data_IF_582085834141
#
_entry.id   IF_582085834141
#
_cell.length_a   1.000
_cell.length_b   1.000
_cell.length_c   1.000
_cell.angle_alpha   90.00
_cell.angle_beta   90.00
_cell.angle_gamma   90.00
#
_symmetry.space_group_name_H-M   'P 1'
#
loop_
_entity.id
_entity.type
_entity.pdbx_description
1 polymer ?
#
# COMPACT_ATOMS: atom_id res chain seq x y z
N UNK A 1 28.38 -32.95 26.20
CA UNK A 1 27.64 -32.15 26.09
C UNK A 1 27.11 -31.88 24.78
N UNK A 2 25.68 -31.73 24.24
CA UNK A 2 25.58 -31.55 23.01
C UNK A 2 25.86 -30.60 22.61
N UNK A 3 27.06 -30.56 22.09
CA UNK A 3 27.58 -29.06 21.80
C UNK A 3 27.50 -28.29 19.92
N UNK A 4 26.08 -27.71 20.30
CA UNK A 4 25.68 -27.38 19.13
C UNK A 4 24.28 -26.70 18.82
N UNK A 5 23.63 -27.07 19.34
CA UNK A 5 22.27 -26.92 19.48
C UNK A 5 21.72 -25.11 20.51
N UNK A 6 21.41 -24.15 20.06
CA UNK A 6 21.16 -23.17 20.83
C UNK A 6 19.78 -23.29 21.36
N UNK A 7 19.59 -23.06 23.32
CA UNK A 7 18.57 -23.04 23.23
C UNK A 7 18.10 -21.78 23.94
N UNK A 8 16.42 -22.16 23.77
CA UNK A 8 15.55 -21.16 23.88
C UNK A 8 15.79 -20.04 25.08
N UNK A 9 16.49 -21.07 26.08
CA UNK A 9 17.21 -20.20 27.40
C UNK A 9 17.78 -19.21 26.84
N UNK A 10 18.92 -19.63 26.46
CA UNK A 10 20.10 -18.61 25.75
C UNK A 10 19.60 -17.69 24.65
N UNK A 11 18.47 -17.78 23.91
CA UNK A 11 18.09 -16.64 23.08
C UNK A 11 17.22 -15.99 23.90
N UNK A 12 16.42 -16.40 25.30
CA UNK A 12 15.72 -15.52 25.79
C UNK A 12 16.55 -14.34 26.46
N UNK A 13 18.51 -15.03 27.07
CA UNK A 13 18.92 -14.15 27.67
C UNK A 13 20.00 -13.31 26.98
N UNK A 14 20.09 -13.51 25.61
CA UNK A 14 20.96 -12.60 24.27
C UNK A 14 20.31 -11.42 24.35
N UNK A 15 20.98 -10.22 24.35
CA UNK A 15 20.79 -9.03 24.22
C UNK A 15 20.10 -8.59 23.07
N UNK A 16 19.57 -7.11 22.54
CA UNK A 16 18.76 -7.30 21.54
C UNK A 16 19.75 -6.85 19.94
N UNK A 17 20.84 -6.59 20.41
CA UNK A 17 22.34 -6.18 19.45
C UNK A 17 22.41 -7.83 18.96
N UNK A 18 22.81 -8.94 20.10
CA UNK A 18 23.27 -10.11 19.67
C UNK A 18 22.19 -10.81 19.03
N UNK A 19 21.04 -10.97 19.16
CA UNK A 19 19.96 -11.57 18.63
C UNK A 19 19.96 -10.83 17.25
N UNK A 20 20.02 -9.56 16.73
CA UNK A 20 20.44 -8.94 15.45
C UNK A 20 21.36 -9.28 14.63
N UNK A 21 22.40 -9.91 15.04
CA UNK A 21 23.50 -10.46 14.89
C UNK A 21 23.23 -11.55 14.35
N UNK A 22 22.49 -12.26 14.76
CA UNK A 22 22.08 -13.88 14.76
C UNK A 22 21.32 -14.21 13.28
N UNK A 23 20.06 -13.12 13.40
CA UNK A 23 19.16 -13.11 12.59
C UNK A 23 19.68 -12.51 11.80
N UNK A 24 20.97 -12.02 11.06
CA UNK A 24 21.60 -11.58 9.77
C UNK A 24 22.50 -12.64 9.45
N UNK A 25 22.88 -13.52 10.57
CA UNK A 25 23.43 -14.81 9.85
C UNK A 25 23.32 -15.67 9.34
N UNK A 26 22.05 -15.76 10.15
CA UNK A 26 20.48 -17.00 8.92
C UNK A 26 19.83 -16.19 8.29
N UNK A 27 19.92 -15.40 8.03
CA UNK A 27 19.06 -14.85 6.98
C UNK A 27 19.61 -15.32 5.61
N UNK A 28 19.03 -15.68 4.30
CA UNK A 28 19.34 -16.12 3.47
C UNK A 28 20.18 -14.77 2.59
N UNK A 29 20.89 -15.31 2.15
CA UNK A 29 21.86 -14.38 1.11
C UNK A 29 20.96 -13.78 0.04
N UNK A 30 20.48 -12.74 -0.38
CA UNK A 30 19.84 -11.85 -1.28
C UNK A 30 20.20 -12.94 -2.74
N UNK A 31 21.22 -13.11 -3.05
CA UNK A 31 21.93 -13.42 -4.41
C UNK A 31 21.79 -15.16 -4.23
N UNK A 32 21.16 -15.55 -3.17
CA UNK A 32 21.04 -17.13 -3.68
C UNK A 32 19.39 -17.26 -3.99
N UNK A 33 18.63 -16.35 -3.59
CA UNK A 33 17.04 -16.13 -4.35
C UNK A 33 16.59 -15.48 -5.08
N UNK A 34 17.42 -14.27 -5.46
CA UNK A 34 17.29 -13.25 -6.78
C UNK A 34 18.90 -13.12 -6.94
N UNK A 35 18.85 -13.40 -8.29
CA UNK A 35 20.45 -12.97 -8.91
C UNK A 35 20.43 -11.37 -8.70
N UNK A 36 21.58 -10.58 -8.23
CA UNK A 36 22.05 -9.56 -7.75
C UNK A 36 21.54 -8.08 -9.69
N UNK A 37 21.93 -8.77 -10.53
CA UNK A 37 21.59 -8.23 -12.09
C UNK A 37 20.04 -8.24 -12.22
N UNK A 38 19.44 -8.79 -11.65
CA UNK A 38 17.97 -9.35 -11.91
C UNK A 38 17.76 -8.20 -11.08
N UNK A 39 18.13 -8.02 -9.30
CA UNK A 39 17.35 -6.88 -8.83
C UNK A 39 17.57 -5.48 -9.25
N UNK A 40 19.02 -5.23 -10.22
CA UNK A 40 19.56 -3.72 -10.57
C UNK A 40 18.88 -3.66 -11.77
N UNK A 41 18.01 -4.46 -12.84
CA UNK A 41 17.61 -4.26 -13.94
C UNK A 41 16.24 -4.39 -13.46
N UNK A 42 15.13 -4.80 -12.57
CA UNK A 42 14.32 -4.68 -12.19
C UNK A 42 13.88 -3.37 -11.64
N UNK A 43 14.91 -2.88 -10.92
CA UNK A 43 14.80 -1.32 -10.38
C UNK A 43 15.14 -0.53 -11.60
N UNK A 44 15.85 -0.76 -12.09
CA UNK A 44 16.31 0.04 -13.46
C UNK A 44 14.96 0.27 -14.39
N UNK A 45 14.42 -1.14 -14.83
CA UNK A 45 13.03 -1.08 -15.49
C UNK A 45 11.63 -0.04 -15.07
N UNK A 46 11.90 -0.43 -13.87
CA UNK A 46 10.48 0.10 -12.76
C UNK A 46 10.63 1.51 -13.00
N UNK A 47 12.36 2.46 -12.79
CA UNK A 47 11.96 3.57 -12.81
C UNK A 47 12.01 4.32 -13.88
N UNK A 48 12.85 3.72 -15.02
CA UNK A 48 12.39 3.90 -16.12
C UNK A 48 10.96 4.05 -16.96
N UNK A 49 10.16 3.41 -16.39
CA UNK A 49 8.54 2.97 -16.91
C UNK A 49 7.91 3.78 -15.70
N UNK A 50 7.95 4.40 -14.77
CA UNK A 50 7.66 5.24 -13.90
C UNK A 50 7.63 6.65 -13.95
N UNK A 51 9.04 6.88 -14.56
CA UNK A 51 9.47 8.58 -14.81
C UNK A 51 8.79 8.63 -16.05
N UNK A 52 9.14 7.64 -17.25
CA UNK A 52 8.16 8.06 -18.28
C UNK A 52 6.95 8.23 -18.44
N UNK A 53 6.33 7.53 -17.38
CA UNK A 53 5.25 7.94 -17.19
C UNK A 53 4.59 9.04 -16.48
N UNK A 54 5.40 9.51 -15.92
CA UNK A 54 5.06 10.97 -15.25
C UNK A 54 5.71 11.81 -16.25
N UNK A 55 6.22 11.64 -16.93
CA UNK A 55 6.95 13.05 -18.35
C UNK A 55 5.55 12.70 -19.12
N UNK A 56 5.04 11.42 -19.46
CA UNK A 56 4.10 11.39 -20.64
C UNK A 56 3.12 11.93 -19.79
N UNK A 57 2.25 11.95 -18.71
CA UNK A 57 0.96 12.15 -18.37
C UNK A 57 0.91 13.58 -18.13
N UNK A 58 2.27 14.21 -17.67
CA UNK A 58 1.85 15.42 -17.28
C UNK A 58 1.52 16.56 -18.27
N UNK A 59 2.52 16.68 -19.95
CA UNK A 59 2.02 17.33 -20.88
C UNK A 59 0.03 16.75 -21.26
N UNK A 60 -0.35 15.55 -21.03
CA UNK A 60 -1.32 14.64 -21.45
C UNK A 60 -2.54 15.82 -20.61
N UNK A 61 -2.05 16.01 -19.27
CA UNK A 61 -3.55 16.43 -18.38
C UNK A 61 -3.67 17.86 -18.54
N UNK A 62 -2.53 18.68 -19.04
CA UNK A 62 -2.31 19.74 -20.02
C UNK A 62 -3.07 20.25 -20.99
N UNK A 63 -2.66 19.14 -21.77
CA UNK A 63 -3.55 19.02 -23.23
C UNK A 63 -4.99 18.69 -23.01
N UNK A 64 -5.53 18.00 -22.16
CA UNK A 64 -6.42 17.47 -21.42
C UNK A 64 -7.54 18.84 -20.79
N UNK A 65 -6.93 19.73 -19.97
CA UNK A 65 -7.79 20.54 -19.36
C UNK A 65 -7.97 21.96 -20.26
N UNK A 66 -7.20 21.35 -21.60
CA UNK A 66 -7.14 22.73 -22.49
C UNK A 66 -8.49 22.63 -23.71
N UNK A 67 -8.64 21.19 -23.59
CA UNK A 67 -9.06 20.75 -25.06
C UNK A 67 -10.16 20.04 -24.59
N UNK A 68 -10.80 19.53 -23.15
CA UNK A 68 -12.26 19.19 -22.82
C UNK A 68 -13.39 19.91 -22.76
N UNK A 69 -14.57 19.69 -23.59
CA UNK A 69 -15.34 20.62 -23.23
C UNK A 69 -16.14 20.45 -22.13
N UNK A 70 -16.92 22.06 -21.33
CA UNK A 70 -17.35 21.83 -20.37
C UNK A 70 -18.48 21.16 -20.11
N UNK A 71 -19.23 20.51 -21.17
CA UNK A 71 -20.23 19.56 -21.44
C UNK A 71 -19.74 18.39 -22.08
N UNK A 72 -19.81 17.09 -21.36
CA UNK A 72 -19.46 15.94 -22.17
C UNK A 72 -20.64 15.34 -21.98
N UNK A 73 -21.21 14.73 -22.89
CA UNK A 73 -21.82 13.31 -22.41
C UNK A 73 -21.01 11.95 -22.29
N UNK A 74 -21.11 11.51 -21.19
CA UNK A 74 -20.16 10.14 -21.10
C UNK A 74 -21.11 9.09 -21.56
N UNK A 75 -20.46 8.32 -22.47
CA UNK A 75 -20.98 7.11 -22.91
C UNK A 75 -21.23 5.94 -21.72
N UNK A 76 -21.55 5.06 -21.59
CA UNK A 76 -21.67 3.97 -20.50
C UNK A 76 -21.49 4.28 -19.15
N UNK A 77 -21.62 5.53 -18.85
CA UNK A 77 -21.80 6.25 -17.55
C UNK A 77 -22.91 5.52 -16.06
N UNK A 78 -23.61 4.42 -16.51
CA UNK A 78 -23.82 3.71 -15.51
C UNK A 78 -23.07 2.23 -15.33
N UNK A 79 -22.36 1.94 -16.21
CA UNK A 79 -21.44 0.48 -16.26
C UNK A 79 -20.28 0.90 -15.86
N UNK A 80 -19.73 2.36 -15.74
CA UNK A 80 -18.55 3.23 -15.22
C UNK A 80 -18.63 3.06 -13.62
N UNK A 81 -19.76 3.17 -13.15
CA UNK A 81 -19.78 3.72 -12.00
C UNK A 81 -19.93 2.73 -11.15
N UNK A 82 -21.30 1.30 -11.47
CA UNK A 82 -21.15 0.16 -11.24
C UNK A 82 -19.87 -1.03 -11.38
N UNK A 83 -19.23 -0.35 -12.49
CA UNK A 83 -18.26 -1.47 -12.41
C UNK A 83 -16.68 -0.82 -11.54
N UNK A 84 -16.85 0.70 -10.82
CA UNK A 84 -16.22 0.91 -9.89
C UNK A 84 -17.06 0.67 -8.48
N UNK A 85 -18.23 0.63 -7.94
CA UNK A 85 -17.86 -0.11 -6.94
C UNK A 85 -18.35 -1.51 -6.91
N UNK A 86 -18.23 -2.04 -7.83
CA UNK A 86 -17.88 -3.54 -7.59
C UNK A 86 -16.22 -4.24 -7.22
N UNK A 87 -15.83 -2.77 -8.05
CA UNK A 87 -14.53 -3.34 -8.34
C UNK A 87 -13.87 -2.98 -6.24
N UNK A 88 -14.31 -1.62 -5.66
CA UNK A 88 -14.47 -1.29 -4.66
C UNK A 88 -14.86 -2.70 -3.42
N UNK A 89 -15.69 -2.78 -3.88
CA UNK A 89 -16.77 -3.60 -2.67
C UNK A 89 -16.10 -5.26 -2.64
N UNK A 90 -15.37 -5.44 -3.84
CA UNK A 90 -14.13 -7.21 -4.15
C UNK A 90 -13.24 -6.73 -3.46
N UNK A 91 -12.51 -5.67 -3.36
CA UNK A 91 -11.27 -5.19 -2.51
C UNK A 91 -11.93 -4.96 -0.92
N UNK A 92 -12.92 -4.12 -0.35
CA UNK A 92 -13.75 -4.57 0.65
C UNK A 92 -13.49 -6.30 1.53
N UNK A 93 -14.20 -6.65 0.58
CA UNK A 93 -14.79 -8.23 1.41
C UNK A 93 -13.29 -8.56 0.94
N UNK A 94 -12.10 -8.62 0.03
CA UNK A 94 -10.96 -9.51 0.28
C UNK A 94 -10.26 -8.95 1.49
N UNK A 95 -10.21 -7.61 2.16
CA UNK A 95 -9.77 -7.12 3.03
C UNK A 95 -10.10 -7.55 4.17
N UNK A 96 -11.40 -7.69 4.40
CA UNK A 96 -12.42 -8.09 5.87
C UNK A 96 -12.05 -9.79 5.40
N UNK A 97 -12.13 -10.41 4.67
CA UNK A 97 -11.63 -12.26 4.35
C UNK A 97 -10.18 -12.41 5.00
N UNK A 98 -9.05 -11.20 4.62
CA UNK A 98 -7.85 -11.46 4.52
C UNK A 98 -7.29 -11.21 6.68
N UNK A 99 -8.64 -9.94 6.68
CA UNK A 99 -8.29 -9.84 8.08
C UNK A 99 -8.92 -10.95 9.28
N UNK A 100 -9.96 -11.68 8.31
CA UNK A 100 -10.24 -12.57 9.37
C UNK A 100 -9.46 -14.14 9.61
N UNK A 101 -8.43 -13.89 8.50
CA UNK A 101 -7.91 -15.37 8.66
C UNK A 101 -6.44 -14.85 8.70
N UNK A 102 -6.12 -13.76 9.41
CA UNK A 102 -4.85 -13.19 10.05
C UNK A 102 -3.82 -13.57 8.74
N UNK A 103 -3.86 -13.38 7.47
CA UNK A 103 -3.00 -13.07 5.85
C UNK A 103 -2.06 -11.82 6.45
N UNK A 104 -1.12 -11.50 6.06
CA UNK A 104 -0.18 -10.87 5.51
C UNK A 104 -0.52 -9.88 3.85
N UNK A 105 -1.20 -10.38 3.12
CA UNK A 105 -1.87 -9.97 1.93
C UNK A 105 -3.13 -8.65 2.54
N UNK A 106 -3.43 -8.70 3.33
CA UNK A 106 -4.75 -7.51 3.92
C UNK A 106 -3.60 -6.33 3.93
N UNK A 107 -1.98 -6.40 3.99
CA UNK A 107 -1.89 -5.01 3.92
C UNK A 107 -1.57 -4.10 2.34
N UNK A 108 -1.76 -5.12 1.19
CA UNK A 108 -2.05 -4.63 0.09
C UNK A 108 -3.77 -3.79 0.06
N UNK A 109 -4.56 -5.60 0.41
CA UNK A 109 -6.04 -5.14 -0.29
C UNK A 109 -6.35 -4.11 0.79
N UNK A 110 -6.08 -3.99 1.68
CA UNK A 110 -6.61 -2.74 2.75
C UNK A 110 -6.18 -1.59 2.49
N UNK A 111 -4.46 -1.22 2.10
CA UNK A 111 -4.47 0.11 1.26
C UNK A 111 -4.50 -0.18 0.09
N UNK A 112 -5.16 -0.88 -0.67
CA UNK A 112 -5.71 -0.47 -2.44
C UNK A 112 -6.96 0.38 -1.80
N UNK A 113 -7.87 -0.51 -1.01
CA UNK A 113 -9.45 0.48 -0.33
C UNK A 113 -9.53 0.95 0.22
N UNK A 114 -8.49 1.46 0.80
CA UNK A 114 -8.27 3.25 1.26
C UNK A 114 -8.42 4.04 0.31
N UNK A 115 -7.22 3.85 -1.29
CA UNK A 115 -7.13 4.91 -1.85
C UNK A 115 -8.59 4.50 -2.88
N UNK A 116 -9.05 3.50 -3.04
CA UNK A 116 -9.71 3.47 -3.93
C UNK A 116 -11.45 4.68 -3.05
N UNK A 117 -11.64 4.05 -1.52
CA UNK A 117 -12.87 5.23 -1.12
C UNK A 117 -12.05 6.71 -1.59
N UNK A 118 -10.72 7.15 -1.32
CA UNK A 118 -10.71 8.63 -1.80
C UNK A 118 -10.87 9.02 -2.84
N UNK A 119 -10.49 8.04 -3.95
CA UNK A 119 -11.37 8.04 -5.35
C UNK A 119 -12.75 8.38 -5.25
N UNK A 120 -13.54 7.17 -4.34
CA UNK A 120 -14.42 7.31 -4.70
C UNK A 120 -15.38 8.95 -3.97
N UNK A 121 -14.94 9.21 -2.71
CA UNK A 121 -14.95 10.70 -2.21
C UNK A 121 -14.74 11.77 -3.65
N UNK A 122 -13.79 11.62 -3.94
CA UNK A 122 -13.74 12.41 -4.70
C UNK A 122 -14.79 12.64 -6.24
N UNK A 123 -14.84 11.54 -6.84
CA UNK A 123 -15.97 11.22 -7.54
C UNK A 123 -16.99 12.22 -7.23
N UNK A 124 -17.65 11.37 -5.70
CA UNK A 124 -18.81 11.83 -5.40
C UNK A 124 -19.06 12.90 -5.24
N UNK A 125 -18.31 13.93 -4.91
CA UNK A 125 -17.70 15.21 -4.32
C UNK A 125 -18.24 16.40 -5.83
N UNK A 126 -17.50 15.53 -6.82
CA UNK A 126 -17.24 16.71 -8.24
C UNK A 126 -18.16 16.10 -9.26
N UNK A 127 -18.97 15.10 -8.63
CA UNK A 127 -20.54 14.66 -9.76
C UNK A 127 -21.85 15.16 -9.23
N UNK A 128 -21.36 15.58 -7.88
CA UNK A 128 -22.66 15.74 -7.16
C UNK A 128 -23.88 16.69 -7.81
N UNK A 129 -24.90 16.95 -7.96
CA UNK A 129 -25.42 18.12 -8.42
C UNK A 129 -25.86 19.29 -7.33
N UNK A 130 -26.10 20.54 -7.48
CA UNK A 130 -26.05 21.46 -6.90
C UNK A 130 -26.43 21.20 -5.26
N UNK A 131 -27.99 20.87 -5.44
CA UNK A 131 -28.82 20.73 -4.33
C UNK A 131 -28.01 18.87 -3.77
N UNK A 132 -27.48 18.22 -3.84
CA UNK A 132 -26.80 17.24 -3.29
C UNK A 132 -25.45 17.25 -2.93
N UNK A 133 -25.05 18.39 -2.93
CA UNK A 133 -23.46 18.72 -2.76
C UNK A 133 -23.10 18.65 -1.05
N UNK A 134 -23.59 19.04 -0.63
CA UNK A 134 -23.28 18.78 1.20
C UNK A 134 -23.51 17.23 1.19
N UNK A 135 -24.58 16.89 0.86
CA UNK A 135 -24.84 15.38 1.31
C UNK A 135 -23.11 14.89 0.45
N UNK A 136 -22.88 14.70 -0.32
CA UNK A 136 -21.61 14.41 -0.94
C UNK A 136 -20.36 14.38 -0.20
N UNK A 137 -20.75 15.66 0.45
CA UNK A 137 -19.36 16.11 1.18
C UNK A 137 -19.16 15.74 2.82
N UNK A 138 -20.40 15.39 2.94
CA UNK A 138 -20.71 15.08 3.96
C UNK A 138 -20.23 13.79 3.95
N UNK A 139 -20.56 12.67 3.74
CA UNK A 139 -20.32 11.27 3.18
C UNK A 139 -19.07 11.39 3.09
N UNK A 140 -18.21 12.09 2.26
CA UNK A 140 -16.81 11.56 1.60
C UNK A 140 -15.89 11.97 3.24
N UNK A 141 -16.57 13.42 3.89
CA UNK A 141 -15.52 13.64 5.09
C UNK A 141 -16.14 12.64 6.45
N UNK A 142 -17.45 12.30 6.30
CA UNK A 142 -17.29 11.38 7.78
C UNK A 142 -17.53 9.88 7.83
N UNK A 143 -17.36 8.93 6.35
CA UNK A 143 -17.54 7.83 6.13
C UNK A 143 -16.35 7.28 5.46
N UNK A 144 -16.20 8.13 3.71
CA UNK A 144 -15.31 7.12 2.86
C UNK A 144 -14.02 7.86 3.22
N UNK A 145 -13.44 9.32 3.39
CA UNK A 145 -12.29 9.29 4.04
C UNK A 145 -11.36 9.30 5.78
N UNK A 146 -12.92 8.86 6.55
CA UNK A 146 -11.80 8.19 7.73
C UNK A 146 -11.71 6.52 7.50
N UNK A 147 -12.66 6.12 6.84
CA UNK A 147 -12.34 4.82 6.51
C UNK A 147 -10.99 4.41 6.16
N UNK A 148 -10.97 5.50 4.67
CA UNK A 148 -9.92 5.26 4.33
C UNK A 148 -8.40 5.42 4.94
N UNK A 149 -8.23 6.46 5.68
CA UNK A 149 -7.32 6.82 6.76
C UNK A 149 -7.02 5.45 7.68
N UNK A 150 -8.49 5.00 8.37
CA UNK A 150 -8.34 3.67 9.29
C UNK A 150 -7.79 2.58 8.34
N UNK A 151 -7.80 2.35 7.31
CA UNK A 151 -7.17 1.10 6.18
C UNK A 151 -5.88 1.57 5.93
N UNK A 152 -5.46 2.67 5.83
CA UNK A 152 -4.59 2.70 5.17
C UNK A 152 -3.32 3.05 5.95
N UNK A 153 -3.44 3.65 7.05
CA UNK A 153 -2.78 3.87 8.29
C UNK A 153 -2.73 2.10 9.48
N UNK A 154 -3.69 1.59 8.92
CA UNK A 154 -3.86 0.22 9.95
C UNK A 154 -2.66 -0.58 8.90
N UNK A 155 -2.55 -0.83 7.64
CA UNK A 155 -1.75 -1.16 6.56
C UNK A 155 -0.40 -0.91 6.94
N UNK A 156 0.00 0.49 7.07
CA UNK A 156 0.95 1.09 7.24
C UNK A 156 1.94 0.53 8.75
N UNK A 157 0.71 0.58 9.58
CA UNK A 157 1.17 -0.25 11.47
C UNK A 157 1.53 -1.85 11.17
N UNK A 158 0.63 -2.79 10.32
CA UNK A 158 1.05 -3.41 10.39
C UNK A 158 2.39 -4.04 9.78
N UNK A 159 2.76 -3.45 8.51
CA UNK A 159 4.04 -3.52 7.83
C UNK A 159 5.08 -3.21 8.99
N UNK A 160 5.15 -1.84 9.86
CA UNK A 160 6.10 -1.54 10.89
C UNK A 160 6.06 -2.36 12.04
N UNK A 161 4.89 -3.53 12.48
CA UNK A 161 4.86 -4.04 13.69
C UNK A 161 5.41 -5.22 13.33
N UNK A 162 5.43 -5.59 11.86
CA UNK A 162 5.87 -6.56 11.48
C UNK A 162 7.60 -6.68 11.53
N UNK A 163 8.02 -5.63 10.63
CA UNK A 163 9.30 -5.23 10.20
C UNK A 163 9.92 -4.97 11.97
N UNK A 164 9.26 -4.59 12.98
CA UNK A 164 9.69 -4.24 14.47
C UNK A 164 10.08 -5.57 14.93
N UNK A 165 8.94 -6.58 14.80
CA UNK A 165 8.65 -8.09 15.37
C UNK A 165 10.24 -8.73 14.65
N UNK A 166 10.56 -8.72 13.65
CA UNK A 166 11.71 -9.59 12.90
C UNK A 166 13.03 -8.77 13.68
N UNK A 167 13.06 -8.01 14.50
CA UNK A 167 14.63 -6.77 14.29
C UNK A 167 14.98 -6.49 13.54
N UNK A 168 14.51 -6.60 12.13
CA UNK A 168 14.84 -5.69 11.20
C UNK A 168 14.58 -3.48 11.41
N UNK A 169 14.43 -3.36 11.98
CA UNK A 169 14.26 -1.86 12.34
C UNK A 169 14.28 -1.65 13.88
N UNK A 170 14.91 -0.31 13.86
CA UNK A 170 14.99 -0.06 15.24
C UNK A 170 13.19 0.42 15.42
N UNK A 171 13.16 0.81 17.44
CA UNK A 171 11.56 1.04 17.24
C UNK A 171 11.47 2.62 17.05
N UNK A 172 10.96 3.09 16.24
CA UNK A 172 11.21 4.68 16.32
C UNK A 172 11.31 4.60 14.65
N UNK A 173 11.90 4.35 14.04
CA UNK A 173 12.48 4.67 12.53
C UNK A 173 11.30 4.64 11.62
N UNK A 174 11.21 5.93 10.85
CA UNK A 174 10.33 5.80 10.15
C UNK A 174 10.34 5.11 8.61
N UNK A 175 9.06 4.84 8.20
CA UNK A 175 8.63 3.68 7.06
C UNK A 175 9.84 3.98 5.76
N UNK A 176 9.53 5.47 5.26
CA UNK A 176 10.19 6.06 4.05
C UNK A 176 12.11 6.22 4.45
N UNK A 177 12.73 5.34 5.58
CA UNK A 177 13.67 5.12 5.83
C UNK A 177 14.39 3.91 5.96
N UNK A 178 13.51 3.01 6.00
CA UNK A 178 13.85 1.93 5.54
C UNK A 178 14.36 1.38 4.32
N UNK A 179 15.61 0.83 4.41
CA UNK A 179 15.67 0.33 2.73
C UNK A 179 15.45 -1.14 2.64
N UNK A 180 14.46 -1.17 1.12
CA UNK A 180 13.70 -1.76 0.90
C UNK A 180 14.50 -3.44 0.51
N UNK A 181 15.88 -3.27 0.40
CA UNK A 181 16.71 -4.29 0.38
C UNK A 181 18.00 -3.91 0.87
N UNK A 182 19.48 -4.40 1.65
CA UNK A 182 20.30 -4.13 2.00
C UNK A 182 20.94 -3.93 0.57
#
# INVERSE_FOLDING_TARGET
MPDGEVSDDQIAAMSATERRELITRLERPLDEVVPESALVRMRRVRLVLMTGAIVGLIPWIAYLSITLPDRYIANNWTVTWVGFDVLLLLFMVTTAVLGLLRRQLLVLTAFTTGILLICDAWFDVMTAAPDDRWLSVLTAVVGELPLAVLLITGALRIVRLTATRLFALDPGMPLWRIPLLP
#
